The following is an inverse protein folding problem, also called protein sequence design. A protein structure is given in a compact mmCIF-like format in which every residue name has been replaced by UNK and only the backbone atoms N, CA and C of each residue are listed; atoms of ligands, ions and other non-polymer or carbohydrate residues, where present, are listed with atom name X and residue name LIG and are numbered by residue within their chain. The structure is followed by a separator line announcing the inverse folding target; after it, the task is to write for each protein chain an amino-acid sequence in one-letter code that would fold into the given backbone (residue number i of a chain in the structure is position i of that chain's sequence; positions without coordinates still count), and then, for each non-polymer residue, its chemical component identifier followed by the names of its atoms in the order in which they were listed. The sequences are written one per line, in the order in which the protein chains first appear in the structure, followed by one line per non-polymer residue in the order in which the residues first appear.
data_IF_554126979785
#
_entry.id   IF_554126979785
#
_cell.length_a   1.000
_cell.length_b   1.000
_cell.length_c   1.000
_cell.angle_alpha   90.00
_cell.angle_beta   90.00
_cell.angle_gamma   90.00
#
_symmetry.space_group_name_H-M   'P 1'
#
loop_
_entity.id
_entity.type
_entity.pdbx_description
1 polymer ?
#
# COMPACT_ATOMS: atom_id res chain seq x y z
N UNK A 1 11.99 22.88 8.47
CA UNK A 1 10.90 23.42 7.37
C UNK A 1 10.26 22.05 6.84
N UNK A 2 10.35 20.82 6.73
CA UNK A 2 9.78 20.26 6.72
C UNK A 2 8.20 19.77 7.40
N UNK A 3 8.51 20.27 8.99
CA UNK A 3 7.25 19.83 9.25
C UNK A 3 6.21 20.44 8.95
N UNK A 4 6.45 21.67 8.43
CA UNK A 4 5.61 22.89 8.28
C UNK A 4 5.02 22.29 6.56
N UNK A 5 6.05 22.06 5.95
CA UNK A 5 5.34 21.99 4.75
C UNK A 5 4.38 20.42 4.39
N UNK A 6 5.06 19.51 5.88
CA UNK A 6 3.84 18.19 6.03
C UNK A 6 2.79 18.84 6.42
N UNK A 7 2.59 19.67 7.53
CA UNK A 7 1.17 19.97 7.96
C UNK A 7 0.41 20.85 6.71
N UNK A 8 0.83 21.15 5.89
CA UNK A 8 0.16 22.35 4.51
C UNK A 8 -0.24 20.81 3.80
N UNK A 9 0.42 19.67 3.77
CA UNK A 9 0.23 18.41 2.82
C UNK A 9 -1.11 18.19 3.67
N UNK A 10 -1.11 17.87 4.92
CA UNK A 10 -2.36 17.55 5.78
C UNK A 10 -3.62 18.17 5.47
N UNK A 11 -3.55 19.60 5.41
CA UNK A 11 -4.47 20.74 5.37
C UNK A 11 -4.80 20.44 3.84
N UNK A 12 -4.28 20.12 2.82
CA UNK A 12 -4.52 20.21 1.51
C UNK A 12 -5.17 19.16 1.42
N UNK A 13 -5.11 17.95 1.73
CA UNK A 13 -5.70 16.70 2.02
C UNK A 13 -7.20 16.52 2.82
N UNK A 14 -7.17 17.40 3.98
CA UNK A 14 -8.58 17.52 4.12
C UNK A 14 -9.01 18.53 3.42
N UNK A 15 -8.99 19.29 2.44
CA UNK A 15 -9.63 19.97 1.90
C UNK A 15 -10.14 19.42 0.73
N UNK A 16 -9.43 18.46 -0.12
CA UNK A 16 -9.87 17.47 -1.17
C UNK A 16 -8.83 16.37 -1.12
N UNK A 17 -9.85 15.31 -0.46
CA UNK A 17 -9.10 14.14 -0.56
C UNK A 17 -8.53 13.46 -1.87
N UNK A 18 -9.09 13.85 -2.94
CA UNK A 18 -8.35 13.38 -4.52
C UNK A 18 -7.18 13.78 -5.16
N UNK A 19 -6.32 14.85 -4.21
CA UNK A 19 -5.47 15.87 -3.96
C UNK A 19 -4.30 14.58 -4.16
N UNK A 20 -4.24 14.62 -5.67
CA UNK A 20 -2.65 13.82 -5.77
C UNK A 20 -1.53 14.19 -5.05
N UNK A 21 -1.68 15.38 -5.61
CA UNK A 21 -0.33 16.19 -5.52
C UNK A 21 -0.02 15.87 -4.05
N UNK A 22 -0.84 16.45 -2.88
CA UNK A 22 -0.81 16.45 -1.24
C UNK A 22 -0.32 15.02 -1.01
N UNK A 23 -0.82 13.88 -1.28
CA UNK A 23 -0.32 12.84 -1.05
C UNK A 23 0.76 12.61 -1.65
N UNK A 24 1.19 12.48 -2.88
CA UNK A 24 3.05 12.33 -3.43
C UNK A 24 3.66 13.23 -2.61
N UNK A 25 3.97 14.54 -2.51
CA UNK A 25 4.52 15.38 -1.34
C UNK A 25 4.47 15.28 -0.26
N UNK A 26 3.58 14.62 0.61
CA UNK A 26 3.56 14.06 1.54
C UNK A 26 4.69 12.71 2.47
N UNK A 27 4.70 12.25 1.03
CA UNK A 27 5.36 10.51 0.92
C UNK A 27 7.04 10.99 1.32
N UNK A 28 7.21 12.47 0.49
CA UNK A 28 8.51 12.69 0.03
C UNK A 28 9.05 13.38 1.36
N UNK A 29 8.14 13.97 2.02
CA UNK A 29 8.00 15.10 2.94
C UNK A 29 8.32 14.47 4.06
N UNK A 30 7.67 13.48 4.67
CA UNK A 30 7.89 12.26 5.63
C UNK A 30 9.41 11.75 5.79
N UNK A 31 9.91 11.15 4.33
CA UNK A 31 10.92 10.78 4.51
C UNK A 31 12.37 11.55 4.87
N UNK A 32 12.03 13.08 4.11
CA UNK A 32 12.92 14.29 4.56
C UNK A 32 12.88 14.51 6.00
N UNK A 33 11.91 14.76 6.88
CA UNK A 33 11.34 14.84 8.10
C UNK A 33 12.04 13.91 8.97
N UNK A 34 11.93 12.40 8.82
CA UNK A 34 12.31 11.39 9.87
C UNK A 34 14.25 11.88 9.31
N UNK A 35 14.63 12.16 8.05
CA UNK A 35 16.50 12.13 8.33
C UNK A 35 16.75 13.38 8.82
N UNK A 36 16.24 14.52 8.75
CA UNK A 36 16.17 15.71 9.64
C UNK A 36 16.46 15.32 10.94
N UNK A 37 15.55 14.53 11.40
CA UNK A 37 15.49 14.44 12.83
C UNK A 37 15.79 13.59 13.35
N UNK A 38 16.56 12.46 12.52
CA UNK A 38 17.66 11.21 12.98
C UNK A 38 16.78 10.18 13.49
N UNK A 39 15.57 10.38 13.12
CA UNK A 39 14.19 9.44 14.13
C UNK A 39 15.13 8.21 14.12
N UNK A 40 15.06 7.28 15.06
CA UNK A 40 14.60 6.37 15.38
C UNK A 40 13.69 5.16 14.67
N UNK A 41 14.38 4.13 14.48
CA UNK A 41 12.70 3.18 14.22
C UNK A 41 12.05 2.71 14.99
N UNK A 42 11.92 3.22 16.12
CA UNK A 42 10.93 3.32 16.82
C UNK A 42 9.68 4.37 16.67
N UNK A 43 10.80 5.67 16.36
CA UNK A 43 10.07 6.71 15.49
C UNK A 43 9.38 6.87 14.58
N UNK A 44 10.11 6.07 13.47
CA UNK A 44 9.95 5.83 12.18
C UNK A 44 8.79 4.74 11.76
N UNK A 45 8.47 3.47 12.91
CA UNK A 45 7.20 2.81 13.27
C UNK A 45 6.46 3.48 13.44
N UNK A 46 6.13 4.25 14.55
CA UNK A 46 5.23 5.33 15.12
C UNK A 46 4.66 6.02 13.76
N UNK A 47 5.47 6.42 13.07
CA UNK A 47 5.21 7.73 11.72
C UNK A 47 4.53 6.62 10.59
N UNK A 48 4.83 5.15 10.89
CA UNK A 48 4.37 4.57 9.90
C UNK A 48 3.16 3.71 10.10
N UNK A 49 2.73 3.63 11.55
CA UNK A 49 1.64 3.65 12.00
C UNK A 49 0.60 4.21 12.07
N UNK A 50 0.86 5.64 11.73
CA UNK A 50 0.21 6.96 11.92
C UNK A 50 -0.54 7.20 10.22
N UNK A 51 0.65 6.95 9.37
CA UNK A 51 0.11 7.14 8.09
C UNK A 51 -0.63 5.88 7.53
N UNK A 52 -0.51 4.42 8.06
CA UNK A 52 -1.79 3.32 7.59
C UNK A 52 -2.87 3.69 8.06
N UNK A 53 -3.01 4.42 9.65
CA UNK A 53 -4.46 5.25 10.25
C UNK A 53 -5.21 6.23 9.33
N UNK A 54 -4.29 6.80 8.72
CA UNK A 54 -4.76 8.02 8.10
C UNK A 54 -5.20 7.31 6.36
N UNK A 55 -4.39 6.75 5.70
CA UNK A 55 -5.01 6.02 5.04
C UNK A 55 -6.69 5.06 4.85
N UNK A 56 -6.10 4.44 5.69
CA UNK A 56 -7.51 3.90 6.00
C UNK A 56 -8.78 4.58 6.39
N UNK A 57 -8.84 6.07 7.04
CA UNK A 57 -9.89 6.42 7.30
C UNK A 57 -10.32 7.30 6.01
N UNK A 58 -8.95 7.69 5.63
CA UNK A 58 -9.55 8.34 3.75
C UNK A 58 -9.81 7.16 2.84
N UNK A 59 -9.36 6.40 2.79
CA UNK A 59 -10.05 4.51 1.77
C UNK A 59 -12.10 4.70 2.53
N UNK A 60 -12.69 5.67 2.74
CA UNK A 60 -14.05 5.87 2.82
C UNK A 60 -14.19 5.97 1.34
N UNK A 61 -13.58 6.32 0.26
CA UNK A 61 -14.03 6.37 -0.99
C UNK A 61 -12.52 5.41 -1.66
N UNK A 62 -12.99 4.39 -2.05
CA UNK A 62 -12.46 3.37 -2.53
C UNK A 62 -12.25 3.07 -4.44
N UNK A 63 -12.84 4.48 -4.50
CA UNK A 63 -12.71 4.72 -5.85
C UNK A 63 -11.49 5.90 -7.01
N UNK A 64 -11.58 6.19 -5.35
CA UNK A 64 -10.03 7.75 -5.49
C UNK A 64 -8.79 6.86 -5.66
N UNK A 65 -8.55 6.98 -6.82
CA UNK A 65 -7.26 6.43 -7.35
C UNK A 65 -5.80 6.94 -6.68
N UNK A 66 -5.94 8.78 -6.26
CA UNK A 66 -4.69 9.35 -5.23
C UNK A 66 -4.44 8.50 -3.90
N UNK A 67 -5.59 7.78 -3.46
CA UNK A 67 -5.35 7.01 -1.84
C UNK A 67 -4.98 5.67 -2.00
N UNK A 68 -5.36 5.14 -3.14
CA UNK A 68 -4.45 3.67 -3.59
C UNK A 68 -2.89 4.06 -4.29
N UNK A 69 -2.39 5.16 -4.35
CA UNK A 69 -0.99 5.11 -4.85
C UNK A 69 -0.72 5.62 -3.30
N UNK A 70 -1.15 6.49 -3.04
CA UNK A 70 -0.20 7.04 -1.46
C UNK A 70 -0.21 5.65 -0.57
N UNK A 71 -1.17 4.73 -0.39
CA UNK A 71 -1.23 3.18 -0.09
C UNK A 71 -0.44 2.59 -0.35
N UNK A 72 -0.19 2.29 -2.03
CA UNK A 72 1.22 1.21 -2.67
C UNK A 72 2.15 1.69 -2.02
N UNK A 73 2.32 3.20 -1.65
CA UNK A 73 3.70 3.79 -1.70
C UNK A 73 4.03 3.34 -0.12
N UNK A 74 3.25 3.41 0.81
CA UNK A 74 3.29 2.97 2.30
C UNK A 74 3.65 1.29 2.00
N UNK A 75 2.81 0.32 1.24
CA UNK A 75 3.30 -1.56 1.07
C UNK A 75 4.64 -1.34 0.37
N UNK A 76 5.23 -0.40 -0.27
CA UNK A 76 6.88 -0.25 -0.36
C UNK A 76 7.68 -0.64 1.11
N UNK A 77 7.43 -0.28 1.68
CA UNK A 77 8.29 0.15 3.73
C UNK A 77 7.94 -1.53 4.05
N UNK A 78 6.87 -2.44 3.51
CA UNK A 78 6.76 -3.85 4.02
C UNK A 78 7.82 -4.58 2.78
N UNK A 79 7.90 -4.78 1.38
CA UNK A 79 9.04 -5.09 0.58
C UNK A 79 10.66 -5.40 0.97
N UNK A 80 10.95 -6.63 1.34
CA UNK A 80 12.52 -6.09 1.97
C UNK A 80 13.55 -5.64 0.45
N UNK A 81 12.93 -5.93 -0.83
CA UNK A 81 13.82 -5.46 -1.55
C UNK A 81 13.46 -3.85 -2.06
N UNK A 82 12.62 -3.07 -1.09
CA UNK A 82 12.43 -1.64 -1.07
C UNK A 82 12.25 -1.10 -0.13
N UNK A 83 12.58 -1.45 1.00
CA UNK A 83 12.08 -1.05 2.37
C UNK A 83 13.60 -0.23 2.71
N UNK A 84 14.70 -0.27 1.95
CA UNK A 84 15.72 0.90 2.32
C UNK A 84 15.66 2.01 2.00
N UNK A 85 15.01 2.66 1.58
CA UNK A 85 14.22 3.99 0.58
C UNK A 85 13.10 4.51 1.17
N UNK A 86 12.65 3.25 2.20
CA UNK A 86 11.58 3.93 2.72
C UNK A 86 10.95 4.60 4.43
N UNK A 87 10.33 4.91 5.00
CA UNK A 87 9.98 5.46 6.17
C UNK A 87 10.51 4.67 7.17
N UNK A 88 10.07 3.15 6.85
CA UNK A 88 10.85 2.52 8.08
C UNK A 88 11.32 1.12 7.79
N UNK A 89 12.95 1.38 7.10
CA UNK A 89 13.59 0.55 6.25
C UNK A 89 14.09 -0.62 7.51
N UNK A 90 14.26 -0.86 8.77
CA UNK A 90 14.74 -1.76 9.75
C UNK A 90 13.78 -2.41 10.26
N UNK A 91 12.50 -2.79 10.04
CA UNK A 91 11.46 -3.92 10.13
C UNK A 91 11.73 -4.95 9.72
N UNK A 92 11.74 -6.12 10.79
CA UNK A 92 11.76 -7.43 10.69
C UNK A 92 11.13 -8.40 10.09
N UNK A 93 11.30 -9.37 9.41
CA UNK A 93 10.50 -10.19 8.35
C UNK A 93 9.03 -10.87 9.01
N UNK A 94 9.18 -10.70 10.44
CA UNK A 94 7.90 -10.97 11.39
C UNK A 94 7.01 -9.50 11.59
N UNK A 95 7.67 -8.44 11.85
CA UNK A 95 6.92 -7.41 11.98
C UNK A 95 6.04 -7.30 10.31
N UNK A 96 6.59 -6.99 9.76
CA UNK A 96 6.28 -7.10 7.74
C UNK A 96 5.12 -7.65 7.23
N UNK A 97 5.28 -9.15 8.12
CA UNK A 97 4.10 -10.11 8.15
C UNK A 97 2.83 -9.69 8.56
N UNK A 98 3.23 -9.33 10.23
CA UNK A 98 2.15 -8.79 10.96
C UNK A 98 1.47 -7.75 10.41
N UNK A 99 2.34 -6.70 9.83
CA UNK A 99 1.52 -5.90 9.17
C UNK A 99 0.41 -5.77 7.69
N UNK A 100 1.16 -6.88 7.00
CA UNK A 100 0.81 -7.10 5.68
C UNK A 100 -0.68 -8.03 6.18
N UNK A 101 -0.83 -8.67 6.82
CA UNK A 101 -1.45 -9.90 7.34
C UNK A 101 -2.95 -8.72 7.39
N UNK A 102 -2.93 -8.45 8.83
CA UNK A 102 -3.58 -7.37 8.94
C UNK A 102 -4.22 -6.30 7.72
N UNK A 103 -3.15 -5.73 7.01
CA UNK A 103 -3.62 -4.78 5.45
C UNK A 103 -4.27 -5.64 4.87
N UNK A 104 -4.32 -6.81 4.45
CA UNK A 104 -5.04 -8.03 3.54
C UNK A 104 -6.31 -8.46 4.27
N UNK A 105 -6.49 -8.18 5.49
CA UNK A 105 -7.90 -8.38 6.18
C UNK A 105 -8.74 -7.12 5.94
N UNK A 106 -7.87 -6.00 6.82
CA UNK A 106 -8.77 -5.00 6.65
C UNK A 106 -9.46 -4.56 4.33
N UNK A 107 -8.58 -4.33 4.15
CA UNK A 107 -8.77 -4.29 2.25
C UNK A 107 -10.14 -5.46 2.11
N UNK A 108 -9.52 -6.35 2.47
CA UNK A 108 -10.45 -7.57 2.17
C UNK A 108 -12.20 -7.28 2.87
N UNK A 109 -12.37 -6.68 3.94
CA UNK A 109 -13.21 -6.30 4.25
C UNK A 109 -14.52 -5.23 3.51
N UNK A 110 -13.27 -4.23 2.71
CA UNK A 110 -13.79 -3.30 2.13
C UNK A 110 -14.30 -3.93 0.97
N UNK A 111 -14.38 -5.10 0.33
CA UNK A 111 -15.26 -5.98 -0.74
C UNK A 111 -16.66 -5.68 -0.41
N UNK A 112 -16.79 -5.74 0.88
CA UNK A 112 -18.47 -5.43 1.16
C UNK A 112 -19.19 -4.57 0.59
N UNK A 113 -19.94 -5.20 -0.08
CA UNK A 113 -20.57 -3.70 -0.70
C UNK A 113 -19.54 -2.65 -1.95
N UNK A 114 -18.52 -2.90 -2.20
CA UNK A 114 -17.48 -2.23 -3.10
C UNK A 114 -16.62 -3.47 -4.19
N UNK A 115 -17.87 -4.31 -4.33
CA UNK A 115 -17.01 -5.72 -5.35
C UNK A 115 -16.70 -5.07 -6.66
N UNK A 116 -17.16 -4.15 -7.19
CA UNK A 116 -16.80 -3.90 -8.52
C UNK A 116 -15.43 -2.73 -8.21
N UNK A 117 -15.43 -2.43 -6.73
CA UNK A 117 -13.58 -1.62 -6.94
C UNK A 117 -12.63 -2.18 -7.59
N UNK A 118 -12.02 -2.20 -8.11
CA UNK A 118 -11.01 -2.81 -9.07
C UNK A 118 -9.17 -2.16 -8.29
N UNK A 119 -9.93 -1.36 -7.46
CA UNK A 119 -8.37 -0.96 -7.00
C UNK A 119 -8.15 -2.20 -5.67
N UNK A 120 -9.33 -1.92 -5.11
CA UNK A 120 -9.44 -3.34 -3.47
C UNK A 120 -8.56 -4.19 -3.78
N UNK A 121 -8.88 -5.03 -5.36
CA UNK A 121 -7.94 -6.28 -5.73
C UNK A 121 -6.90 -6.12 -6.05
N UNK A 122 -6.33 -4.79 -6.70
CA UNK A 122 -5.02 -4.48 -6.90
C UNK A 122 -4.31 -4.48 -5.77
N UNK A 123 -4.58 -3.74 -4.52
CA UNK A 123 -4.14 -3.77 -3.57
C UNK A 123 -4.06 -5.25 -2.86
N UNK A 124 -4.88 -6.35 -2.74
CA UNK A 124 -4.93 -7.43 -2.44
C UNK A 124 -4.03 -7.84 -2.82
N UNK A 125 -3.61 -8.24 -4.21
CA UNK A 125 -2.71 -8.90 -5.10
C UNK A 125 -1.09 -8.35 -4.83
N UNK A 126 -1.00 -6.85 -4.85
CA UNK A 126 0.23 -6.58 -4.30
C UNK A 126 0.66 -6.42 -2.83
N UNK A 127 -0.27 -6.66 -1.34
CA UNK A 127 0.07 -7.40 -0.42
C UNK A 127 0.57 -8.96 -0.52
N UNK A 128 -0.22 -9.35 -1.03
CA UNK A 128 -0.21 -11.09 -1.37
C UNK A 128 1.52 -11.23 -2.18
N UNK A 129 1.51 -10.64 -2.99
CA UNK A 129 3.05 -10.62 -3.76
C UNK A 129 4.16 -9.93 -2.58
N UNK A 130 3.79 -9.15 -2.14
CA UNK A 130 4.97 -8.63 -0.92
C UNK A 130 5.28 -9.92 0.34
N UNK A 131 4.26 -10.15 0.81
CA UNK A 131 4.00 -11.95 1.70
C UNK A 131 4.86 -12.74 0.88
N UNK A 132 4.50 -13.23 -0.09
CA UNK A 132 5.25 -14.06 -1.12
C UNK A 132 7.13 -14.05 -0.87
N UNK A 133 7.27 -12.63 -0.76
CA UNK A 133 8.80 -12.01 -1.12
C UNK A 133 8.98 -12.09 0.07
N UNK A 134 8.64 -12.10 0.95
CA UNK A 134 8.99 -11.60 3.09
C UNK A 134 9.15 -13.77 3.12
N UNK A 135 7.93 -14.28 2.51
CA UNK A 135 8.08 -15.44 3.25
C UNK A 135 9.30 -16.52 2.23
N UNK A 136 9.41 -15.57 1.37
CA UNK A 136 10.52 -16.33 0.00
C UNK A 136 9.71 -17.63 -0.50
N UNK A 137 8.95 -17.65 -0.38
CA UNK A 137 8.08 -19.04 -1.12
C UNK A 137 6.70 -18.43 -1.15
N UNK A 138 6.27 -18.93 -2.17
CA UNK A 138 4.41 -18.53 -2.56
C UNK A 138 3.88 -19.93 -2.28
N UNK A 139 2.84 -19.91 -1.25
CA UNK A 139 2.36 -20.87 -1.14
C UNK A 139 0.77 -21.45 -2.01
N UNK A 140 0.88 -22.23 -2.25
CA UNK A 140 -0.58 -22.79 -2.99
C UNK A 140 -1.93 -22.47 -2.52
N UNK A 141 -2.23 -21.92 -1.31
CA UNK A 141 -3.09 -20.98 -0.70
C UNK A 141 -3.05 -19.93 -1.66
N UNK A 142 -1.96 -19.13 -1.37
CA UNK A 142 -1.83 -17.72 -1.53
C UNK A 142 -1.42 -17.69 -3.43
N UNK A 143 -1.54 -18.53 -4.09
CA UNK A 143 -1.34 -18.61 -5.30
C UNK A 143 -2.84 -18.85 -5.71
N UNK A 144 -3.34 -19.54 -4.94
CA UNK A 144 -5.21 -19.69 -5.45
C UNK A 144 -5.86 -18.22 -5.28
N UNK A 145 -5.60 -17.00 -3.89
CA UNK A 145 -6.06 -16.30 -3.55
C UNK A 145 -5.73 -15.20 -4.78
N UNK A 146 -4.39 -14.96 -4.78
CA UNK A 146 -3.71 -14.36 -6.07
C UNK A 146 -4.64 -14.15 -7.34
N UNK A 147 -5.07 -15.48 -8.00
CA UNK A 147 -5.22 -15.55 -9.12
C UNK A 147 -7.18 -15.41 -9.10
N UNK A 148 -7.13 -15.32 -8.39
CA UNK A 148 -8.96 -15.01 -8.08
C UNK A 148 -9.00 -13.79 -7.59
N UNK A 149 -8.15 -12.99 -7.54
CA UNK A 149 -8.10 -11.13 -7.36
C UNK A 149 -7.66 -10.72 -8.83
N UNK A 150 -6.95 -11.62 -9.25
CA UNK A 150 -6.68 -11.65 -10.76
C UNK A 150 -7.42 -11.37 -11.58
N UNK A 151 -8.43 -12.50 -11.45
CA UNK A 151 -9.81 -12.88 -12.42
C UNK A 151 -10.61 -11.83 -12.49
N UNK A 152 -11.14 -11.18 -10.97
CA UNK A 152 -11.86 -10.31 -10.78
C UNK A 152 -11.13 -8.79 -11.46
N UNK A 153 -10.05 -8.53 -11.54
CA UNK A 153 -9.74 -7.41 -12.06
C UNK A 153 -9.09 -7.66 -13.38
N UNK A 154 -9.17 -8.75 -14.13
CA UNK A 154 -9.69 -8.82 -15.48
C UNK A 154 -10.96 -8.49 -15.87
N UNK A 155 -11.83 -8.94 -15.28
CA UNK A 155 -12.97 -8.98 -15.41
C UNK A 155 -13.52 -7.05 -15.00
N UNK A 156 -12.96 -6.18 -14.22
CA UNK A 156 -13.08 -4.92 -14.00
C UNK A 156 -12.28 -4.15 -14.67
N UNK A 157 -11.17 -4.50 -15.10
CA UNK A 157 -9.97 -3.57 -15.79
C UNK A 157 -10.06 -4.22 -17.53
N UNK A 158 -10.99 -4.47 -18.31
CA UNK A 158 -10.84 -5.30 -19.63
C UNK A 158 -9.44 -4.57 -20.70
N UNK A 159 -9.55 -3.20 -20.76
CA UNK A 159 -8.37 -2.36 -21.37
C UNK A 159 -7.24 -2.78 -20.98
N UNK A 160 -6.48 -3.07 -19.90
CA UNK A 160 -5.54 -3.50 -19.23
C UNK A 160 -5.53 -4.92 -18.66
N UNK A 161 -6.23 -5.87 -19.64
CA UNK A 161 -6.25 -6.98 -19.74
C UNK A 161 -4.79 -7.94 -20.21
N UNK A 162 -4.11 -7.07 -20.94
CA UNK A 162 -2.52 -7.49 -21.08
C UNK A 162 -1.68 -7.69 -19.66
N UNK A 163 -1.89 -6.40 -19.38
CA UNK A 163 -1.05 -6.10 -18.22
C UNK A 163 -1.56 -7.47 -17.41
N UNK A 164 -2.70 -7.61 -16.89
CA UNK A 164 -2.68 -8.79 -15.86
C UNK A 164 -2.54 -10.61 -16.54
N UNK A 165 -2.52 -10.59 -17.63
CA UNK A 165 -2.08 -11.64 -18.46
C UNK A 165 -0.12 -12.00 -17.75
N UNK A 166 0.29 -10.68 -18.10
CA UNK A 166 1.38 -10.61 -17.89
C UNK A 166 2.07 -10.78 -16.44
N UNK A 167 1.20 -10.09 -14.97
CA UNK A 167 1.68 -10.86 -14.18
C UNK A 167 1.24 -12.14 -13.68
N UNK A 168 0.20 -12.75 -14.35
CA UNK A 168 -0.25 -14.46 -13.70
C UNK A 168 0.91 -14.82 -14.21
N UNK A 169 1.52 -14.82 -15.76
CA UNK A 169 2.54 -15.60 -16.09
C UNK A 169 4.01 -14.93 -15.07
N UNK A 170 4.38 -13.94 -14.64
CA UNK A 170 5.16 -13.53 -14.30
C UNK A 170 5.86 -13.92 -12.49
N UNK A 171 4.24 -14.55 -12.05
CA UNK A 171 3.89 -15.09 -10.87
C UNK A 171 3.89 -16.71 -10.87
N UNK A 172 3.69 -17.36 -12.06
CA UNK A 172 3.55 -18.59 -12.08
C UNK A 172 2.03 -19.10 -11.82
N UNK A 173 0.89 -18.51 -11.99
CA UNK A 173 -0.11 -18.53 -11.66
C UNK A 173 -1.49 -19.51 -12.16
#
# INVERSE_FOLDING_TARGET
MAKAELDYTTKMIGTNLSNFSAWHNRTQLILRLLDEQSASDEERKKMLDSELKLIHRALIDPYDQSLWFYHQNLMCTFDPALASGTMAPNLTDIERLEYLENEVEAITEMLDGEEDCKWIYQALISCGVVICRVKGVMSTEMKQRISGWVCELKRLDPMRQGRWLDLEASLNL
#
